data_IF_644236155507
#
_entry.id   IF_644236155507
#
_cell.length_a   1.000
_cell.length_b   1.000
_cell.length_c   1.000
_cell.angle_alpha   90.00
_cell.angle_beta   90.00
_cell.angle_gamma   90.00
#
_symmetry.space_group_name_H-M   'P 1'
#
loop_
_entity.id
_entity.type
_entity.pdbx_description
1 polymer ?
#
# COMPACT_ATOMS: atom_id res chain seq x y z
N UNK A 1 -18.79 5.84 -33.42
CA UNK A 1 -17.44 6.58 -34.02
C UNK A 1 -16.29 5.77 -33.40
N UNK A 2 -15.57 4.65 -33.61
CA UNK A 2 -14.34 3.69 -32.80
C UNK A 2 -13.40 5.02 -32.64
N UNK A 3 -13.02 5.51 -30.73
CA UNK A 3 -11.46 6.89 -31.21
C UNK A 3 -10.25 5.74 -31.51
N UNK A 4 -9.70 6.49 -32.78
CA UNK A 4 -8.47 5.61 -33.55
C UNK A 4 -7.40 5.75 -32.45
N UNK A 5 -7.16 5.75 -31.06
CA UNK A 5 -6.30 5.40 -30.37
C UNK A 5 -6.91 5.05 -29.16
N UNK A 6 -6.89 3.48 -28.91
CA UNK A 6 -6.96 3.39 -27.39
C UNK A 6 -5.80 2.91 -26.41
N UNK A 7 -5.80 3.72 -25.26
CA UNK A 7 -4.53 3.32 -24.47
C UNK A 7 -5.22 2.79 -23.12
N UNK A 8 -4.47 1.60 -22.90
CA UNK A 8 -5.28 0.02 -22.04
C UNK A 8 -3.43 0.78 -21.27
N UNK A 9 -4.29 0.98 -19.78
CA UNK A 9 -3.27 0.92 -18.41
C UNK A 9 -3.94 0.39 -17.40
N UNK A 10 -2.88 0.42 -16.34
CA UNK A 10 -3.73 -0.11 -15.20
C UNK A 10 -3.63 0.60 -13.77
N UNK A 11 -4.09 0.90 -13.46
CA UNK A 11 -3.88 1.72 -11.70
C UNK A 11 -3.97 1.33 -10.47
N UNK A 12 -4.82 0.24 -10.74
CA UNK A 12 -4.76 -1.32 -9.02
C UNK A 12 -3.15 -1.24 -8.61
N UNK A 13 -2.09 -0.85 -9.41
CA UNK A 13 -0.53 -0.85 -8.88
C UNK A 13 -0.30 0.39 -7.93
N UNK A 14 -0.68 1.65 -8.54
CA UNK A 14 -0.52 2.68 -7.90
C UNK A 14 -1.13 3.81 -8.65
N UNK A 15 -2.24 4.39 -7.82
CA UNK A 15 -3.27 5.66 -8.56
C UNK A 15 -2.53 6.64 -8.33
N UNK A 16 -1.99 7.03 -7.79
CA UNK A 16 -1.81 8.25 -7.53
C UNK A 16 -0.27 8.50 -8.89
N UNK A 17 0.33 7.38 -8.82
CA UNK A 17 1.79 7.56 -9.92
C UNK A 17 0.87 7.40 -11.09
N UNK A 18 0.56 7.01 -11.65
CA UNK A 18 0.00 6.71 -12.86
C UNK A 18 -1.02 7.72 -13.08
N UNK A 19 -2.21 8.14 -12.38
CA UNK A 19 -2.60 9.99 -12.90
C UNK A 19 -1.80 10.70 -12.57
N UNK A 20 -0.79 11.09 -12.47
CA UNK A 20 0.02 12.32 -12.22
C UNK A 20 1.47 12.22 -12.78
N UNK A 21 2.04 10.92 -13.12
CA UNK A 21 3.18 11.07 -13.43
C UNK A 21 2.96 10.37 -15.13
N UNK A 22 2.23 9.29 -15.77
CA UNK A 22 2.37 8.29 -16.09
C UNK A 22 1.52 8.64 -17.67
N UNK A 23 0.10 9.21 -17.09
CA UNK A 23 -0.64 9.71 -17.80
C UNK A 23 -1.27 11.27 -18.52
N UNK A 24 -0.33 11.77 -17.30
CA UNK A 24 -0.34 13.55 -18.14
C UNK A 24 0.70 13.31 -19.48
N UNK A 25 1.81 12.54 -19.30
CA UNK A 25 2.79 12.84 -20.16
C UNK A 25 2.09 12.47 -21.66
N UNK A 26 1.12 11.21 -21.61
CA UNK A 26 0.40 10.73 -23.01
C UNK A 26 -0.40 11.39 -23.32
N UNK A 27 -0.83 12.35 -22.45
CA UNK A 27 -2.05 13.37 -22.65
C UNK A 27 -1.61 13.71 -23.43
N UNK A 28 -0.50 14.72 -23.15
CA UNK A 28 0.36 15.79 -23.92
C UNK A 28 0.51 15.58 -24.88
N UNK A 29 1.23 14.48 -25.78
CA UNK A 29 2.10 13.72 -26.87
C UNK A 29 0.91 13.49 -27.43
N UNK A 30 -0.81 13.01 -26.82
CA UNK A 30 -1.73 12.87 -28.07
C UNK A 30 -2.45 14.06 -28.30
N UNK A 31 -2.73 15.43 -27.61
CA UNK A 31 -2.62 16.47 -27.76
C UNK A 31 -1.82 17.18 -28.72
N UNK A 32 -0.11 16.76 -28.67
CA UNK A 32 0.30 17.55 -29.63
C UNK A 32 0.36 16.92 -31.23
N UNK A 33 -0.18 15.78 -31.15
CA UNK A 33 0.01 14.81 -32.40
C UNK A 33 -1.64 15.37 -33.12
N UNK A 34 -2.73 15.20 -32.44
CA UNK A 34 -3.99 15.65 -32.84
C UNK A 34 -3.86 17.37 -33.09
N UNK A 35 -3.23 18.03 -32.58
CA UNK A 35 -3.48 19.47 -33.01
C UNK A 35 -2.30 19.19 -34.68
N UNK A 36 -1.45 18.74 -34.59
CA UNK A 36 -0.51 18.32 -35.85
C UNK A 36 -1.44 17.70 -37.10
N UNK A 37 -1.79 16.69 -36.55
CA UNK A 37 -2.70 15.69 -37.71
C UNK A 37 -3.84 16.56 -38.25
N UNK A 38 -4.47 17.34 -37.13
CA UNK A 38 -5.76 18.46 -37.77
C UNK A 38 -5.33 19.61 -38.51
N UNK A 39 -3.65 20.17 -38.44
CA UNK A 39 -3.78 21.22 -39.08
C UNK A 39 -3.26 20.68 -40.50
N UNK A 40 -2.79 19.21 -40.66
CA UNK A 40 -2.45 18.70 -42.02
C UNK A 40 -3.54 18.42 -42.71
N UNK A 41 -4.88 17.72 -42.03
CA UNK A 41 -5.95 17.92 -42.57
C UNK A 41 -6.85 18.91 -43.42
N UNK A 42 -6.35 19.72 -42.04
CA UNK A 42 -7.16 21.24 -42.54
C UNK A 42 -6.56 21.73 -43.94
N UNK A 43 -5.36 21.26 -44.05
CA UNK A 43 -4.31 21.87 -45.18
C UNK A 43 -4.92 20.65 -46.37
N UNK A 44 -5.19 19.95 -45.98
CA UNK A 44 -5.27 18.53 -47.48
C UNK A 44 -6.98 19.19 -48.05
N UNK A 45 -7.69 19.10 -47.09
CA UNK A 45 -9.14 19.42 -47.03
C UNK A 45 -8.96 20.92 -47.91
N UNK A 46 -8.45 21.78 -47.42
CA UNK A 46 -8.34 22.90 -48.03
C UNK A 46 -7.56 22.98 -49.31
N UNK A 47 -7.05 22.17 -49.65
CA UNK A 47 -6.34 22.43 -50.99
C UNK A 47 -7.12 21.58 -51.95
N UNK A 48 -7.74 20.38 -51.30
CA UNK A 48 -8.63 19.25 -52.55
C UNK A 48 -9.96 20.55 -52.82
N UNK A 49 -10.27 21.03 -51.91
CA UNK A 49 -11.78 22.03 -51.97
C UNK A 49 -11.41 23.23 -52.89
N UNK A 50 -10.09 23.64 -53.19
CA UNK A 50 -9.26 25.09 -54.00
C UNK A 50 -9.01 23.97 -55.72
N UNK A 51 -8.78 22.95 -55.62
CA UNK A 51 -8.57 22.11 -56.69
C UNK A 51 -10.00 21.88 -57.67
N UNK A 52 -11.10 21.82 -57.27
CA UNK A 52 -12.41 21.59 -57.35
C UNK A 52 -12.57 22.49 -58.32
N UNK A 53 -12.76 22.77 -59.70
CA UNK A 53 -12.93 23.91 -60.82
C UNK A 53 -14.29 24.07 -60.67
N UNK A 54 -15.27 23.45 -59.43
CA UNK A 54 -16.63 23.33 -60.00
C UNK A 54 -17.48 24.47 -59.32
N UNK A 55 -17.54 25.36 -59.77
CA UNK A 55 -18.44 26.73 -59.69
C UNK A 55 -19.79 26.46 -58.88
N UNK A 56 -19.83 25.57 -58.17
CA UNK A 56 -21.39 25.44 -57.00
C UNK A 56 -21.18 25.13 -55.97
N UNK A 57 -20.84 26.64 -55.40
CA UNK A 57 -20.81 27.25 -53.81
C UNK A 57 -21.73 26.45 -52.67
N UNK A 58 -22.59 25.40 -53.19
CA UNK A 58 -23.46 25.19 -52.28
C UNK A 58 -22.84 23.49 -51.72
N UNK A 59 -22.12 22.73 -52.60
CA UNK A 59 -21.47 21.02 -52.27
C UNK A 59 -20.51 21.49 -51.51
N UNK A 60 -19.96 22.66 -51.43
CA UNK A 60 -18.53 22.68 -50.50
C UNK A 60 -19.30 23.17 -48.96
N UNK A 61 -19.84 23.47 -48.95
CA UNK A 61 -20.05 23.84 -47.59
C UNK A 61 -21.03 22.68 -47.18
N UNK A 62 -21.84 22.11 -48.09
CA UNK A 62 -22.82 20.97 -47.39
C UNK A 62 -21.68 20.10 -47.17
N UNK A 63 -20.77 19.91 -48.02
CA UNK A 63 -20.08 18.50 -47.64
C UNK A 63 -18.96 18.84 -45.54
N UNK A 64 -19.06 20.05 -45.86
CA UNK A 64 -18.79 20.79 -44.12
C UNK A 64 -19.41 20.66 -43.45
N UNK A 65 -20.81 20.04 -43.97
CA UNK A 65 -22.39 19.91 -42.83
C UNK A 65 -22.95 19.06 -42.51
N UNK A 66 -22.74 17.82 -43.81
CA UNK A 66 -23.21 16.66 -43.90
C UNK A 66 -22.48 16.28 -43.41
N UNK A 67 -20.70 16.18 -43.63
CA UNK A 67 -20.04 15.65 -42.47
C UNK A 67 -19.89 15.85 -41.32
N UNK A 68 -20.42 15.80 -39.96
CA UNK A 68 -20.25 16.14 -39.06
C UNK A 68 -18.28 16.22 -38.51
N UNK A 69 -18.19 17.00 -39.10
CA UNK A 69 -16.35 17.18 -39.26
C UNK A 69 -15.88 17.94 -38.49
N UNK A 70 -17.07 18.57 -38.42
CA UNK A 70 -16.21 20.12 -36.65
C UNK A 70 -16.14 19.43 -35.30
N UNK A 71 -16.23 18.04 -34.94
CA UNK A 71 -15.24 17.80 -33.99
C UNK A 71 -13.80 17.04 -34.21
N UNK A 72 -13.84 16.52 -35.58
CA UNK A 72 -12.98 15.90 -36.08
C UNK A 72 -11.86 17.01 -36.45
N UNK A 73 -12.01 18.26 -37.13
CA UNK A 73 -11.68 19.16 -37.34
C UNK A 73 -10.74 19.85 -35.95
N UNK A 74 -11.54 20.05 -34.59
CA UNK A 74 -11.12 20.36 -33.68
C UNK A 74 -10.41 19.36 -32.70
N UNK A 75 -10.50 18.16 -33.00
CA UNK A 75 -9.35 17.08 -32.08
C UNK A 75 -9.70 15.76 -32.69
N UNK A 76 -8.67 15.33 -33.99
CA UNK A 76 -8.94 14.73 -34.83
C UNK A 76 -8.64 13.19 -34.04
N UNK A 77 -8.07 12.92 -33.22
CA UNK A 77 -7.56 12.17 -32.19
C UNK A 77 -7.91 11.85 -31.00
N UNK A 78 -9.17 11.77 -31.12
CA UNK A 78 -9.44 10.94 -29.83
C UNK A 78 -9.22 9.77 -29.17
N UNK A 79 -8.52 9.91 -27.71
CA UNK A 79 -8.03 8.79 -27.40
C UNK A 79 -9.11 8.21 -26.08
N UNK A 80 -9.29 6.71 -26.24
CA UNK A 80 -10.54 6.14 -25.38
C UNK A 80 -8.63 5.32 -24.27
N UNK A 81 -9.40 5.81 -23.36
CA UNK A 81 -8.65 5.40 -22.17
C UNK A 81 -9.18 4.37 -21.29
N UNK A 82 -8.80 3.03 -21.69
CA UNK A 82 -9.18 1.99 -20.88
C UNK A 82 -8.45 1.14 -19.63
N UNK A 83 -9.13 1.66 -18.89
CA UNK A 83 -7.85 1.01 -17.20
C UNK A 83 -8.76 -0.60 -16.95
N UNK A 84 -7.71 -1.28 -16.89
CA UNK A 84 -7.83 -2.61 -16.87
C UNK A 84 -8.11 -3.40 -15.71
N UNK A 85 -7.21 -2.53 -14.73
CA UNK A 85 -7.14 -3.14 -13.35
C UNK A 85 -7.75 -1.55 -12.25
N UNK A 86 -8.92 -1.11 -12.19
CA UNK A 86 -9.67 0.15 -11.58
C UNK A 86 -8.74 0.53 -10.23
N UNK A 87 -7.94 0.81 -10.17
CA UNK A 87 -8.02 1.62 -8.34
C UNK A 87 -9.10 2.67 -8.16
N UNK A 88 -9.86 2.35 -7.30
CA UNK A 88 -10.67 3.15 -6.82
C UNK A 88 -9.89 4.46 -5.91
N UNK A 89 -9.88 5.57 -6.15
CA UNK A 89 -8.39 6.18 -5.51
C UNK A 89 -8.43 6.59 -4.04
N UNK A 90 -9.98 6.52 -3.85
CA UNK A 90 -9.93 6.89 -2.60
C UNK A 90 -10.45 5.36 -1.40
N UNK A 91 -11.17 4.79 -1.66
CA UNK A 91 -11.40 4.01 -0.81
C UNK A 91 -10.65 3.02 -1.07
N UNK A 92 -9.89 2.79 -2.11
CA UNK A 92 -8.68 1.50 -2.52
C UNK A 92 -7.19 2.28 -1.18
N UNK A 93 -7.11 3.40 -1.70
CA UNK A 93 -5.81 3.90 -0.97
C UNK A 93 -6.28 4.15 0.84
N UNK A 94 -7.69 3.86 1.11
CA UNK A 94 -7.92 3.99 2.72
C UNK A 94 -7.73 2.58 2.66
N UNK A 95 -8.13 1.11 1.84
CA UNK A 95 -7.77 -0.20 2.02
C UNK A 95 -7.00 -0.71 2.29
N UNK A 96 -5.42 -0.03 1.53
CA UNK A 96 -3.86 -0.70 1.36
C UNK A 96 -3.34 0.22 2.48
N UNK A 97 -3.40 1.45 1.45
CA UNK A 97 -2.01 2.46 1.80
C UNK A 97 -1.96 2.88 3.55
N UNK A 98 -3.04 3.98 3.36
CA UNK A 98 -3.45 4.18 4.92
C UNK A 98 -3.83 3.08 5.96
N UNK A 99 -4.59 2.19 5.27
CA UNK A 99 -5.32 1.02 6.21
C UNK A 99 -4.10 -0.19 7.11
N UNK A 100 -2.85 -0.10 6.02
CA UNK A 100 -1.80 -0.91 6.61
C UNK A 100 -1.10 0.07 7.71
N UNK A 101 -1.40 1.80 7.71
CA UNK A 101 -0.34 2.22 8.96
C UNK A 101 -1.23 1.97 9.96
N UNK A 102 -2.61 2.12 9.51
CA UNK A 102 -3.74 1.61 11.48
C UNK A 102 -3.69 0.60 11.97
N UNK A 103 -3.31 -0.21 10.69
CA UNK A 103 -2.98 -1.61 11.33
C UNK A 103 -1.83 -1.35 12.41
N UNK A 104 -0.99 -1.09 12.09
CA UNK A 104 0.53 -0.60 12.42
C UNK A 104 0.22 0.27 13.80
N UNK A 105 -0.72 0.82 14.13
CA UNK A 105 -0.27 2.07 14.75
C UNK A 105 -1.32 1.44 15.88
N UNK A 106 -2.60 0.52 15.63
CA UNK A 106 -3.22 -0.24 16.36
C UNK A 106 -2.57 -1.15 17.35
N UNK A 107 -2.11 -1.63 16.55
CA UNK A 107 -1.24 -3.12 17.00
C UNK A 107 -0.15 -2.25 18.19
N UNK A 108 0.87 -1.35 18.06
CA UNK A 108 1.49 -0.63 18.50
C UNK A 108 1.03 -0.03 20.13
N UNK A 109 -0.44 0.35 19.83
CA UNK A 109 -0.69 0.28 21.48
C UNK A 109 -1.71 -0.81 22.04
N UNK A 110 -2.15 -1.99 21.32
CA UNK A 110 -2.49 -3.39 21.89
C UNK A 110 -0.83 -4.23 22.71
N UNK A 111 -0.14 -3.81 21.79
CA UNK A 111 1.42 -3.93 21.98
C UNK A 111 1.66 -3.71 22.90
N UNK A 112 1.70 -2.44 23.71
CA UNK A 112 2.06 -1.27 24.37
C UNK A 112 1.55 -1.89 25.36
N UNK A 113 0.38 -1.82 25.61
CA UNK A 113 -0.68 -2.52 26.58
C UNK A 113 -0.31 -3.50 27.15
N UNK A 114 0.13 -4.74 25.92
CA UNK A 114 0.32 -6.01 26.80
C UNK A 114 1.55 -6.09 27.70
N UNK A 115 2.64 -5.49 27.24
CA UNK A 115 3.78 -5.33 27.80
C UNK A 115 3.80 -4.85 29.48
N UNK A 116 3.13 -3.35 29.34
CA UNK A 116 2.61 -2.86 30.68
C UNK A 116 2.15 -3.81 31.22
N UNK A 117 0.81 -4.83 31.14
CA UNK A 117 0.59 -5.56 32.03
C UNK A 117 1.28 -6.57 32.33
N UNK A 118 2.10 -7.03 31.45
CA UNK A 118 2.51 -8.20 31.47
C UNK A 118 4.06 -7.91 32.69
N UNK A 119 4.22 -6.70 32.48
CA UNK A 119 5.41 -6.21 33.69
C UNK A 119 5.24 -6.20 35.21
N UNK A 120 3.71 -6.16 35.63
CA UNK A 120 2.96 -6.25 36.89
C UNK A 120 3.27 -7.49 37.11
N UNK A 121 3.40 -8.89 36.04
CA UNK A 121 3.40 -10.13 36.92
C UNK A 121 4.25 -10.65 36.42
N UNK A 122 5.34 -10.24 35.62
CA UNK A 122 6.37 -11.19 35.57
C UNK A 122 7.16 -11.55 36.48
N UNK A 123 6.97 -11.18 38.06
CA UNK A 123 8.08 -11.50 38.78
C UNK A 123 7.32 -12.59 39.75
N UNK A 124 5.99 -12.42 39.51
CA UNK A 124 5.30 -13.88 40.18
C UNK A 124 5.07 -15.17 39.38
N UNK A 125 4.78 -15.36 37.73
CA UNK A 125 4.39 -16.25 37.27
C UNK A 125 6.12 -17.16 37.02
N UNK A 126 6.31 -18.22 36.33
CA UNK A 126 7.00 -19.09 35.58
C UNK A 126 7.25 -18.16 34.39
N UNK A 127 8.72 -17.92 34.12
CA UNK A 127 9.42 -17.21 32.53
C UNK A 127 8.15 -18.32 31.58
N UNK A 128 8.33 -19.56 31.27
CA UNK A 128 7.75 -20.58 30.17
C UNK A 128 6.15 -19.46 29.74
N UNK A 129 5.38 -19.55 31.36
CA UNK A 129 3.80 -19.50 31.28
C UNK A 129 3.54 -18.05 30.73
N UNK A 130 4.81 -17.10 30.70
CA UNK A 130 5.00 -15.54 30.46
C UNK A 130 4.91 -15.73 29.09
N UNK A 131 5.92 -16.97 28.45
CA UNK A 131 6.45 -16.70 27.12
C UNK A 131 5.00 -17.21 26.30
N UNK A 132 4.54 -18.05 26.77
CA UNK A 132 3.67 -18.73 26.00
C UNK A 132 1.99 -18.07 25.81
N UNK A 133 1.85 -17.15 27.30
CA UNK A 133 0.47 -16.13 27.39
C UNK A 133 1.06 -15.21 25.86
N UNK A 134 2.59 -14.69 25.81
CA UNK A 134 2.57 -13.40 25.10
C UNK A 134 2.49 -13.85 23.37
N UNK A 135 2.87 -15.00 23.02
CA UNK A 135 2.59 -15.81 21.72
C UNK A 135 0.94 -16.30 21.90
N UNK A 136 0.02 -16.77 22.81
CA UNK A 136 -1.11 -16.64 22.51
C UNK A 136 -2.05 -15.32 22.21
N UNK A 137 -1.48 -14.66 23.16
CA UNK A 137 -2.29 -13.32 22.86
C UNK A 137 -1.92 -12.03 21.94
N UNK A 138 -0.43 -12.39 21.44
CA UNK A 138 -0.20 -12.05 20.43
C UNK A 138 -0.71 -12.45 19.02
N UNK A 139 -1.21 -14.18 19.18
CA UNK A 139 -1.59 -14.59 17.73
C UNK A 139 -2.99 -14.41 18.17
N UNK A 140 -3.69 -13.75 19.00
CA UNK A 140 -5.32 -13.17 19.01
C UNK A 140 -5.43 -12.25 19.14
N UNK A 141 -4.59 -11.51 19.49
CA UNK A 141 -4.63 -9.85 19.20
C UNK A 141 -4.78 -9.61 17.50
N UNK A 142 -3.63 -10.05 16.86
CA UNK A 142 -3.59 -9.69 15.88
C UNK A 142 -4.47 -10.41 14.66
N UNK A 143 -5.21 -11.97 15.39
CA UNK A 143 -6.39 -12.11 14.24
C UNK A 143 -7.74 -11.57 14.79
N UNK A 144 -7.73 -10.82 15.95
CA UNK A 144 -9.11 -9.52 16.15
C UNK A 144 -8.88 -8.53 15.43
N UNK A 145 -7.70 -7.59 15.43
CA UNK A 145 -7.18 -6.70 14.65
C UNK A 145 -7.53 -6.58 12.93
N UNK A 146 -6.46 -7.85 12.21
CA UNK A 146 -6.81 -8.09 10.95
C UNK A 146 -8.54 -8.42 10.83
N UNK A 147 -9.62 -9.30 11.42
CA UNK A 147 -10.78 -9.67 11.01
C UNK A 147 -11.37 -8.08 10.93
N UNK A 148 -11.58 -7.21 12.50
CA UNK A 148 -12.05 -6.13 12.30
C UNK A 148 -12.14 -4.92 10.85
N UNK A 149 -10.61 -4.84 10.40
CA UNK A 149 -9.83 -4.35 9.58
C UNK A 149 -10.48 -4.83 8.61
N UNK A 150 -10.36 -6.41 8.27
CA UNK A 150 -11.01 -6.92 7.18
C UNK A 150 -12.22 -6.60 6.90
N UNK A 151 -13.10 -6.58 7.88
CA UNK A 151 -14.68 -6.16 7.76
C UNK A 151 -15.27 -5.24 7.52
N UNK A 152 -14.15 -4.23 7.34
CA UNK A 152 -14.57 -2.42 7.40
C UNK A 152 -14.34 -2.14 5.78
N UNK A 153 -13.03 -3.11 5.43
CA UNK A 153 -12.44 -2.56 4.01
C UNK A 153 -13.79 -3.53 3.15
N UNK A 154 -14.01 -4.87 3.47
CA UNK A 154 -15.53 -5.27 2.95
C UNK A 154 -16.67 -4.22 2.93
N UNK A 155 -17.20 -3.81 3.64
CA UNK A 155 -17.99 -3.22 3.75
C UNK A 155 -17.76 -1.89 2.86
N UNK A 156 -16.48 -1.29 2.80
CA UNK A 156 -16.82 0.06 2.18
C UNK A 156 -16.18 -0.47 0.47
N UNK A 157 -15.21 -1.15 0.47
CA UNK A 157 -15.15 -1.71 -0.93
C UNK A 157 -16.14 -3.21 -1.67
N UNK A 158 -16.93 -3.57 -0.78
CA UNK A 158 -18.09 -4.58 -1.35
C UNK A 158 -17.29 -5.66 -2.08
N UNK A 159 -16.58 -5.99 -1.58
CA UNK A 159 -16.04 -7.55 -1.86
C UNK A 159 -17.05 -8.70 -1.64
N UNK A 160 -17.41 -8.78 -3.77
CA UNK A 160 -18.42 -10.15 -3.53
C UNK A 160 -18.56 -11.42 -3.34
N UNK A 161 -16.94 -11.49 -3.21
CA UNK A 161 -16.79 -13.34 -3.06
C UNK A 161 -16.03 -13.38 -1.82
N UNK A 162 -16.70 -14.57 -1.26
CA UNK A 162 -16.08 -14.67 0.06
C UNK A 162 -14.86 -15.12 0.13
N UNK A 163 -14.53 -15.95 -1.05
CA UNK A 163 -13.01 -16.81 -1.28
C UNK A 163 -11.67 -15.38 -1.10
N UNK A 164 -12.00 -14.33 -1.67
CA UNK A 164 -11.41 -13.36 -1.80
C UNK A 164 -11.35 -12.44 -0.75
N UNK A 165 -12.44 -12.34 0.46
CA UNK A 165 -12.39 -11.57 1.55
C UNK A 165 -11.85 -12.81 2.44
N UNK A 166 -11.29 -14.08 2.37
CA UNK A 166 -10.80 -14.88 3.37
C UNK A 166 -9.47 -15.04 3.23
N UNK A 167 -8.50 -14.93 1.61
CA UNK A 167 -7.26 -14.33 1.26
C UNK A 167 -6.92 -13.12 1.82
N UNK A 168 -7.75 -11.54 1.49
CA UNK A 168 -7.69 -10.49 1.93
C UNK A 168 -7.25 -11.17 3.71
N UNK A 169 -7.77 -11.07 4.53
CA UNK A 169 -8.19 -11.47 5.94
C UNK A 169 -6.58 -12.39 6.29
N UNK A 170 -6.76 -13.38 5.72
CA UNK A 170 -5.33 -13.78 6.29
C UNK A 170 -3.88 -13.12 5.85
N UNK A 171 -4.13 -12.68 4.40
CA UNK A 171 -3.40 -11.91 4.41
C UNK A 171 -2.58 -10.75 5.52
N UNK A 172 -4.22 -10.13 5.51
CA UNK A 172 -3.85 -8.59 6.87
C UNK A 172 -3.63 -9.40 7.87
N UNK A 173 -3.89 -10.76 8.70
CA UNK A 173 -3.18 -11.29 9.79
C UNK A 173 -2.00 -11.43 9.91
N UNK A 174 -1.23 -12.04 9.13
CA UNK A 174 -0.19 -11.49 8.57
C UNK A 174 1.04 -10.88 8.66
N UNK A 175 0.54 -9.67 8.13
CA UNK A 175 0.48 -8.29 7.98
C UNK A 175 0.87 -7.66 9.81
N UNK A 176 -0.41 -8.05 10.47
CA UNK A 176 -0.60 -7.72 12.02
C UNK A 176 0.52 -8.13 12.44
N UNK A 177 0.70 -10.33 12.13
CA UNK A 177 2.15 -10.54 12.98
C UNK A 177 3.60 -10.45 12.42
N UNK A 178 3.62 -9.99 11.60
CA UNK A 178 4.91 -9.20 11.63
C UNK A 178 5.27 -8.09 11.82
N UNK A 179 3.96 -6.71 11.79
CA UNK A 179 3.94 -5.78 12.52
C UNK A 179 4.52 -5.80 14.19
N UNK A 180 3.47 -6.90 14.83
CA UNK A 180 3.52 -7.00 16.13
C UNK A 180 4.83 -7.43 16.42
N UNK A 181 5.43 -8.57 16.05
CA UNK A 181 6.87 -8.99 16.60
C UNK A 181 7.79 -7.53 16.06
N UNK A 182 7.73 -6.79 15.40
CA UNK A 182 8.82 -5.68 15.27
C UNK A 182 8.50 -4.71 16.39
N UNK A 183 7.57 -4.40 16.82
CA UNK A 183 6.82 -3.65 17.57
C UNK A 183 7.62 -3.91 19.24
N UNK A 184 7.26 -5.66 19.62
CA UNK A 184 7.37 -6.06 20.52
C UNK A 184 9.19 -5.86 20.63
N UNK A 185 9.51 -6.29 19.84
CA UNK A 185 11.43 -6.47 19.29
C UNK A 185 11.97 -5.24 19.73
N UNK A 186 11.28 -3.97 19.08
CA UNK A 186 12.23 -2.48 19.33
C UNK A 186 11.81 -1.99 21.39
N UNK A 187 10.05 -2.32 21.27
CA UNK A 187 10.20 -2.11 22.71
C UNK A 187 10.85 -3.07 23.77
N UNK A 188 10.58 -4.21 23.48
CA UNK A 188 11.33 -5.40 24.63
C UNK A 188 13.03 -4.51 24.88
N UNK A 189 13.69 -4.35 23.94
CA UNK A 189 15.44 -4.42 23.84
C UNK A 189 15.71 -3.05 24.01
N UNK A 190 14.89 -2.12 23.43
CA UNK A 190 15.63 -0.70 23.81
C UNK A 190 14.72 -0.19 24.70
N UNK A 191 13.64 -0.80 25.27
CA UNK A 191 13.24 0.31 26.83
C UNK A 191 12.80 1.69 26.53
N UNK A 192 12.92 2.37 26.49
CA UNK A 192 11.72 4.03 26.66
C UNK A 192 12.48 4.39 24.88
N UNK A 193 13.53 4.29 24.75
CA UNK A 193 14.59 4.16 23.26
C UNK A 193 13.76 4.07 22.38
N UNK A 194 13.11 2.36 22.62
CA UNK A 194 12.77 1.57 21.59
C UNK A 194 11.59 2.26 20.67
N UNK A 195 10.45 3.53 21.66
CA UNK A 195 9.50 3.48 21.29
C UNK A 195 10.14 5.22 20.01
N UNK A 196 10.74 5.72 19.99
CA UNK A 196 11.50 6.46 19.69
C UNK A 196 11.96 6.04 17.88
N UNK A 197 12.88 5.42 18.55
CA UNK A 197 13.75 4.61 17.17
C UNK A 197 12.66 3.58 16.21
N UNK A 198 11.65 2.64 17.09
CA UNK A 198 10.40 2.51 15.98
C UNK A 198 9.28 3.70 15.55
N UNK A 199 9.39 4.31 15.96
CA UNK A 199 8.60 5.90 15.03
C UNK A 199 9.91 6.23 13.85
N UNK A 200 11.22 6.65 13.73
CA UNK A 200 12.28 6.58 12.95
C UNK A 200 11.73 5.54 12.20
N UNK A 201 11.75 3.69 12.40
CA UNK A 201 11.72 3.04 11.67
C UNK A 201 10.61 2.82 10.99
N UNK A 202 9.83 3.04 11.30
CA UNK A 202 8.56 3.66 10.58
C UNK A 202 8.17 4.53 9.49
N UNK A 203 8.74 5.86 9.80
CA UNK A 203 8.89 6.66 9.08
C UNK A 203 10.12 6.26 7.56
N UNK A 204 10.52 5.61 7.85
CA UNK A 204 11.56 4.84 6.84
C UNK A 204 10.81 3.81 5.97
N UNK A 205 10.43 2.83 6.66
CA UNK A 205 9.60 2.27 6.18
C UNK A 205 8.39 3.02 5.35
N UNK A 206 7.86 3.52 5.72
CA UNK A 206 6.69 4.43 4.76
C UNK A 206 7.33 5.35 3.61
N UNK A 207 8.57 5.55 3.93
CA UNK A 207 9.50 6.31 2.67
C UNK A 207 10.25 5.49 1.64
N UNK A 208 10.12 4.38 1.91
CA UNK A 208 10.37 2.80 1.28
C UNK A 208 9.58 2.19 1.06
N UNK A 209 8.17 2.61 0.80
CA UNK A 209 6.88 2.22 0.40
C UNK A 209 6.34 2.83 -0.70
N UNK A 210 5.42 1.63 -1.60
CA UNK A 210 4.87 2.65 -2.67
C UNK A 210 3.69 3.42 -2.47
N UNK A 211 3.69 4.13 -1.40
CA UNK A 211 2.63 4.74 -0.48
C UNK A 211 1.65 5.52 -2.28
N UNK A 212 3.07 6.68 -2.09
CA UNK A 212 2.58 7.65 -2.95
C UNK A 212 3.06 7.90 -4.59
N UNK A 213 4.10 7.57 -4.25
CA UNK A 213 5.00 7.29 -5.55
C UNK A 213 5.89 5.58 -5.89
N UNK A 214 5.72 5.39 -6.96
CA UNK A 214 6.43 4.12 -7.20
C UNK A 214 7.90 3.81 -7.05
N UNK A 215 8.17 2.62 -6.54
CA UNK A 215 9.56 2.97 -6.02
C UNK A 215 10.74 2.85 -7.05
N UNK A 216 9.93 2.98 -8.70
CA UNK A 216 10.98 3.14 -9.61
C UNK A 216 10.91 4.25 -10.05
N UNK A 217 10.25 4.90 -9.28
CA UNK A 217 10.50 6.63 -10.17
C UNK A 217 10.97 7.04 -9.08
N UNK A 218 11.23 6.82 -7.76
CA UNK A 218 11.82 7.60 -6.91
C UNK A 218 13.42 7.71 -6.72
N UNK A 219 13.73 8.42 -6.42
CA UNK A 219 15.65 8.67 -6.11
C UNK A 219 15.82 7.13 -5.19
N UNK A 220 17.05 6.93 -6.18
CA UNK A 220 17.73 5.70 -5.50
C UNK A 220 18.25 5.07 -4.59
N UNK A 221 18.36 6.35 -3.41
CA UNK A 221 18.30 5.90 -2.14
C UNK A 221 16.78 5.14 -1.50
N UNK A 222 15.69 5.50 -1.77
CA UNK A 222 14.73 4.78 -1.38
C UNK A 222 14.66 3.53 -1.78
N UNK A 223 15.48 2.92 -2.71
CA UNK A 223 15.10 1.39 -3.32
C UNK A 223 15.47 0.60 -1.72
N UNK A 224 16.04 1.03 -0.90
CA UNK A 224 15.89 0.10 0.15
C UNK A 224 14.46 -0.28 0.72
N UNK A 225 13.64 0.04 0.34
CA UNK A 225 11.94 -0.05 0.55
C UNK A 225 11.51 -1.53 -0.01
N UNK A 226 12.58 -2.13 -1.19
CA UNK A 226 12.35 -3.22 -1.45
C UNK A 226 12.33 -4.40 -0.92
N UNK A 227 13.29 -4.56 0.48
CA UNK A 227 13.66 -5.32 1.66
C UNK A 227 12.71 -5.15 2.82
N UNK A 228 12.00 -3.85 2.52
CA UNK A 228 11.24 -3.60 3.85
C UNK A 228 9.56 -4.89 3.86
N UNK A 229 9.30 -4.68 4.81
CA UNK A 229 7.97 -5.64 5.11
C UNK A 229 6.56 -5.09 4.70
N UNK A 230 6.75 -3.63 4.60
CA UNK A 230 5.51 -2.90 4.30
C UNK A 230 5.30 -2.76 2.95
N UNK A 231 6.95 -2.96 2.14
CA UNK A 231 6.50 -2.62 0.64
C UNK A 231 5.54 -3.86 0.19
N UNK A 232 5.82 -4.92 0.66
CA UNK A 232 5.55 -6.43 0.32
C UNK A 232 3.66 -6.26 0.84
N UNK A 233 3.51 -5.76 2.00
CA UNK A 233 2.31 -5.68 2.34
C UNK A 233 1.50 -5.04 1.40
N UNK A 234 1.99 -3.36 1.16
CA UNK A 234 1.03 -3.03 0.15
C UNK A 234 1.00 -3.42 -1.10
N UNK A 235 1.94 -3.88 -1.70
CA UNK A 235 1.75 -4.64 -2.75
C UNK A 235 1.36 -5.79 -3.05
N UNK A 236 1.07 -6.41 -2.18
CA UNK A 236 0.12 -7.48 -1.80
C UNK A 236 -1.42 -7.37 -1.56
N UNK A 237 -1.52 -6.25 -0.55
CA UNK A 237 -3.34 -6.13 -0.55
C UNK A 237 -3.27 -5.70 -1.90
N UNK A 238 -2.70 -4.45 -2.75
CA UNK A 238 -3.45 -4.08 -3.89
C UNK A 238 -3.57 -5.01 -4.94
N UNK A 239 -2.57 -5.99 -4.93
CA UNK A 239 -3.18 -7.44 -5.91
C UNK A 239 -4.20 -8.01 -5.26
N UNK A 240 -4.46 -8.29 -3.70
CA UNK A 240 -5.50 -8.88 -3.48
C UNK A 240 -6.69 -7.79 -4.47
N UNK A 241 -6.79 -6.74 -3.70
CA UNK A 241 -8.13 -6.07 -4.30
C UNK A 241 -8.64 -5.32 -5.59
N UNK A 242 -7.28 -5.60 -6.26
CA UNK A 242 -7.64 -4.70 -7.70
C UNK A 242 -7.44 -5.79 -8.60
N UNK A 243 -6.73 -7.20 -8.42
CA UNK A 243 -6.14 -7.84 -9.24
C UNK A 243 -5.07 -7.44 -9.84
N UNK A 244 -4.41 -6.11 -9.56
CA UNK A 244 -3.26 -5.77 -10.21
C UNK A 244 -2.00 -6.94 -10.31
N UNK A 245 -1.16 -7.00 -11.53
CA UNK A 245 0.08 -7.68 -11.19
C UNK A 245 0.84 -7.58 -10.28
N UNK A 246 1.29 -8.14 -9.57
CA UNK A 246 2.03 -9.06 -8.44
C UNK A 246 2.58 -9.78 -8.33
N UNK A 247 4.10 -10.06 -7.41
CA UNK A 247 4.45 -11.34 -7.43
C UNK A 247 4.26 -11.54 -6.14
N UNK A 248 2.95 -11.96 -5.83
CA UNK A 248 2.35 -12.36 -4.70
C UNK A 248 2.79 -13.53 -3.89
N UNK A 249 3.21 -14.49 -4.36
CA UNK A 249 3.74 -15.24 -3.76
C UNK A 249 5.03 -14.68 -3.24
N UNK A 250 5.77 -14.06 -3.84
CA UNK A 250 6.81 -13.36 -3.15
C UNK A 250 6.82 -13.05 -2.12
N UNK A 251 5.88 -11.34 -2.26
CA UNK A 251 5.06 -11.03 -1.07
C UNK A 251 5.04 -11.45 0.21
N UNK A 252 4.53 -12.52 0.01
CA UNK A 252 3.84 -13.39 1.33
C UNK A 252 4.85 -14.62 1.69
N UNK A 253 6.36 -15.07 0.97
CA UNK A 253 7.33 -15.62 1.24
C UNK A 253 7.90 -14.91 2.08
N UNK A 254 8.39 -13.11 1.72
CA UNK A 254 9.38 -12.62 1.99
C UNK A 254 8.34 -11.87 3.40
N UNK A 255 7.45 -11.92 3.47
CA UNK A 255 6.46 -11.58 4.94
C UNK A 255 6.83 -12.63 6.06
N UNK A 256 6.75 -13.96 5.54
CA UNK A 256 6.87 -15.24 6.30
C UNK A 256 8.70 -15.54 6.84
N UNK A 257 8.91 -14.90 5.32
CA UNK A 257 10.57 -15.29 6.30
C UNK A 257 10.89 -13.54 7.29
N UNK A 258 10.12 -13.13 7.05
CA UNK A 258 10.44 -11.72 8.30
C UNK A 258 9.87 -12.13 9.66
N UNK A 259 8.61 -12.71 9.47
CA UNK A 259 7.70 -13.38 10.63
C UNK A 259 8.89 -14.15 11.56
N UNK A 260 8.72 -15.08 10.69
CA UNK A 260 10.07 -16.28 11.23
C UNK A 260 11.13 -15.44 11.98
N UNK A 261 11.80 -15.15 11.23
CA UNK A 261 13.35 -14.56 11.78
C UNK A 261 13.12 -13.51 13.02
N UNK A 262 12.10 -12.84 12.96
CA UNK A 262 12.11 -11.63 13.76
C UNK A 262 11.24 -12.85 15.39
N UNK A 263 10.43 -13.57 15.02
CA UNK A 263 9.61 -14.53 15.52
C UNK A 263 11.17 -15.23 16.53
N UNK A 264 11.64 -16.26 15.94
CA UNK A 264 13.41 -16.96 16.66
C UNK A 264 14.06 -15.62 17.74
N UNK A 265 13.98 -14.34 16.75
CA UNK A 265 14.85 -13.13 17.80
C UNK A 265 14.23 -12.68 19.10
N UNK A 266 12.91 -12.26 18.87
CA UNK A 266 11.84 -12.23 19.83
C UNK A 266 11.75 -12.94 21.09
N UNK A 267 12.10 -14.27 20.33
CA UNK A 267 12.01 -15.46 21.70
C UNK A 267 13.22 -15.45 22.29
N UNK A 268 13.92 -15.27 21.70
CA UNK A 268 15.85 -15.35 22.56
C UNK A 268 15.94 -14.09 23.20
N UNK A 269 15.03 -12.88 22.74
CA UNK A 269 15.58 -11.63 23.77
C UNK A 269 14.67 -11.60 24.46
N UNK A 270 13.28 -12.49 24.35
CA UNK A 270 12.04 -12.30 25.31
C UNK A 270 12.68 -13.25 26.57
N UNK A 271 13.18 -13.84 27.01
CA UNK A 271 13.87 -15.00 27.73
C UNK A 271 14.81 -13.83 28.54
N UNK A 272 15.58 -13.04 28.05
CA UNK A 272 16.57 -12.51 28.29
C UNK A 272 15.71 -10.66 29.17
N UNK A 273 15.46 -11.00 28.58
CA UNK A 273 14.14 -9.74 29.33
C UNK A 273 13.58 -10.16 30.37
N UNK A 274 12.86 -11.20 30.56
CA UNK A 274 12.15 -11.72 31.90
C UNK A 274 13.34 -12.13 33.00
N UNK A 275 14.35 -12.75 32.54
CA UNK A 275 15.76 -12.83 33.34
C UNK A 275 16.08 -11.25 34.01
N UNK A 276 16.55 -10.55 33.39
CA UNK A 276 16.46 -9.09 33.36
C UNK A 276 15.51 -8.52 34.62
N UNK A 277 13.87 -8.61 34.19
CA UNK A 277 13.42 -7.86 35.03
C UNK A 277 13.55 -8.91 36.01
N UNK A 278 13.67 -9.95 36.44
CA UNK A 278 13.45 -10.98 38.10
C UNK A 278 14.63 -10.49 38.18
N UNK A 279 15.93 -10.44 38.12
CA UNK A 279 17.10 -9.77 38.77
C UNK A 279 17.13 -8.25 39.40
N UNK A 280 15.89 -7.32 38.75
CA UNK A 280 16.05 -5.83 39.04
C UNK A 280 15.17 -5.92 40.55
N UNK A 281 14.01 -6.76 40.38
CA UNK A 281 12.96 -7.03 41.34
C UNK A 281 13.62 -7.74 42.37
N UNK A 282 14.39 -8.31 42.21
CA UNK A 282 15.38 -8.82 43.28
C UNK A 282 16.20 -8.10 44.54
N UNK A 283 17.13 -6.89 43.57
CA UNK A 283 18.08 -6.10 44.03
C UNK A 283 16.62 -5.01 44.30
N UNK A 284 15.73 -4.12 43.65
CA UNK A 284 14.65 -3.49 44.47
C UNK A 284 14.17 -4.21 45.79
N UNK A 285 14.15 -5.71 46.34
CA UNK A 285 13.54 -6.68 47.77
C UNK A 285 14.54 -6.29 48.27
N UNK A 286 16.24 -5.97 48.27
CA UNK A 286 17.20 -6.37 48.81
C UNK A 286 17.41 -4.83 49.26
N UNK A 287 17.23 -3.84 48.13
CA UNK A 287 17.08 -2.22 49.18
C UNK A 287 16.16 -2.29 49.98
N UNK A 288 15.23 -2.43 49.98
CA UNK A 288 14.70 -2.30 51.05
C UNK A 288 13.96 -2.93 52.18
N UNK A 289 15.37 -3.86 51.85
CA UNK A 289 15.47 -4.22 53.67
C UNK A 289 16.59 -4.00 54.09
N UNK A 290 17.52 -3.35 53.48
CA UNK A 290 18.74 -2.45 54.01
C UNK A 290 18.39 -0.86 54.69
N UNK A 291 17.45 -0.45 54.02
CA UNK A 291 16.34 0.85 54.40
C UNK A 291 15.91 0.55 55.66
N UNK A 292 15.16 -0.72 55.74
CA UNK A 292 14.10 -0.98 57.05
C UNK A 292 15.20 -1.19 58.40
N UNK A 293 16.50 -1.43 58.24
CA UNK A 293 17.39 -1.63 59.51
C UNK A 293 18.28 -0.53 59.97
#
# INVERSE_FOLDING_TARGET
IVSPIVVFYADGRNSFTVNNYVLPPIRSAIAIASAQYGQMLRSTLLQNLSSSSDSSSNRSVQLLNTFRIGSLLINPLTAQYQNLHPGSPFVGQLATTLGYIYIYLISAMVVGGTLKFLSQYVTKVHWIDVIVFRILNGFFQGFIISLIYSLIVLWLFGIHSGSLFMRYWMFNWLSSMVFGIIIVLFTTNLGILGNSILTVFVILMLAGSTLQLALELSHPFYRYGYGLPLYHIINGGRHLLFNSYSNFGLNVGVLLAYFSTLWLLAFATGIFWIKRQQKKAAQQSEQAKTEKK
#
